data_IF_037602765504
#
_entry.id   IF_037602765504
#
_cell.length_a   1.000
_cell.length_b   1.000
_cell.length_c   1.000
_cell.angle_alpha   90.00
_cell.angle_beta   90.00
_cell.angle_gamma   90.00
#
_symmetry.space_group_name_H-M   'P 1'
#
loop_
_entity.id
_entity.type
_entity.pdbx_description
1 polymer ?
#
# COMPACT_ATOMS: atom_id res chain seq x y z
N UNK A 1 -13.17 8.25 -43.60
CA UNK A 1 -14.12 8.02 -42.46
C UNK A 1 -13.65 6.65 -41.76
N UNK A 2 -13.11 5.51 -42.32
CA UNK A 2 -13.01 4.50 -41.84
C UNK A 2 -11.62 4.57 -40.69
N UNK A 3 -11.07 5.30 -41.17
CA UNK A 3 -9.42 5.45 -40.90
C UNK A 3 -9.36 5.92 -39.11
N UNK A 4 -10.54 7.13 -39.09
CA UNK A 4 -10.92 7.92 -37.90
C UNK A 4 -11.28 7.08 -36.91
N UNK A 5 -12.30 5.85 -37.46
CA UNK A 5 -12.93 5.25 -36.38
C UNK A 5 -11.74 3.83 -35.80
N UNK A 6 -10.77 3.52 -36.81
CA UNK A 6 -9.85 2.56 -36.46
C UNK A 6 -9.10 3.48 -35.87
N UNK A 7 -8.63 4.48 -35.38
CA UNK A 7 -7.89 5.05 -34.25
C UNK A 7 -8.67 5.44 -33.19
N UNK A 8 -9.34 5.80 -33.26
CA UNK A 8 -10.82 6.22 -32.12
C UNK A 8 -10.81 5.47 -31.09
N UNK A 9 -10.87 4.34 -31.32
CA UNK A 9 -11.37 2.66 -30.46
C UNK A 9 -9.97 2.52 -29.44
N UNK A 10 -8.93 2.63 -30.22
CA UNK A 10 -7.23 1.91 -29.04
C UNK A 10 -7.23 3.71 -28.06
N UNK A 11 -7.25 4.64 -29.01
CA UNK A 11 -7.23 5.87 -28.30
C UNK A 11 -7.88 5.49 -26.72
N UNK A 12 -9.01 5.48 -27.16
CA UNK A 12 -9.99 5.53 -25.88
C UNK A 12 -9.91 4.61 -24.84
N UNK A 13 -9.24 3.65 -25.10
CA UNK A 13 -8.84 2.27 -24.02
C UNK A 13 -7.75 2.37 -23.20
N UNK A 14 -6.61 3.27 -24.21
CA UNK A 14 -5.40 3.95 -23.40
C UNK A 14 -5.76 4.60 -22.41
N UNK A 15 -6.78 5.83 -22.61
CA UNK A 15 -7.44 6.97 -21.78
C UNK A 15 -8.10 6.19 -20.24
N UNK A 16 -8.84 5.29 -20.70
CA UNK A 16 -9.39 4.54 -20.03
C UNK A 16 -8.38 3.68 -18.80
N UNK A 17 -7.95 3.17 -18.90
CA UNK A 17 -5.89 2.67 -18.47
C UNK A 17 -5.61 3.55 -17.86
N UNK A 18 -4.94 4.72 -18.61
CA UNK A 18 -4.57 5.41 -18.01
C UNK A 18 -5.21 6.14 -16.64
N UNK A 19 -6.43 6.64 -16.80
CA UNK A 19 -7.31 6.58 -15.29
C UNK A 19 -7.66 5.62 -14.21
N UNK A 20 -7.58 4.53 -14.41
CA UNK A 20 -7.23 3.66 -14.20
C UNK A 20 -6.48 3.40 -13.00
N UNK A 21 -5.05 3.24 -13.72
CA UNK A 21 -3.51 3.33 -13.09
C UNK A 21 -3.31 4.65 -12.36
N UNK A 22 -3.75 5.90 -12.29
CA UNK A 22 -4.07 6.56 -11.75
C UNK A 22 -4.27 6.51 -10.79
N UNK A 23 -5.77 6.10 -10.19
CA UNK A 23 -6.73 5.70 -9.27
C UNK A 23 -5.65 4.95 -8.62
N UNK A 24 -5.71 3.97 -9.13
CA UNK A 24 -4.88 2.50 -8.24
C UNK A 24 -3.79 2.72 -7.55
N UNK A 25 -2.73 3.76 -8.38
CA UNK A 25 -1.80 4.98 -8.11
C UNK A 25 -1.59 5.33 -6.73
N UNK A 26 -3.11 6.46 -6.85
CA UNK A 26 -3.53 7.12 -5.57
C UNK A 26 -3.45 6.31 -4.28
N UNK A 27 -4.38 5.23 -4.87
CA UNK A 27 -4.80 4.46 -3.46
C UNK A 27 -3.78 3.18 -3.04
N UNK A 28 -2.98 2.96 -3.76
CA UNK A 28 -1.04 2.28 -3.46
C UNK A 28 -0.73 3.51 -2.62
N UNK A 29 -0.69 4.45 -2.54
CA UNK A 29 0.21 5.64 -2.24
C UNK A 29 -0.78 6.00 -0.76
N UNK A 30 -1.80 6.06 -1.03
CA UNK A 30 -2.46 6.31 0.40
C UNK A 30 -2.34 5.08 1.02
N UNK A 31 -2.29 3.91 1.17
CA UNK A 31 -2.15 3.16 1.80
C UNK A 31 -1.19 2.62 2.54
N UNK A 32 0.14 2.68 1.62
CA UNK A 32 1.35 2.65 2.09
C UNK A 32 1.48 3.78 2.85
N UNK A 33 1.33 5.09 2.75
CA UNK A 33 1.96 6.25 3.50
C UNK A 33 0.85 6.59 4.77
N UNK A 34 -0.33 5.57 4.93
CA UNK A 34 -0.85 5.99 5.90
C UNK A 34 -0.67 4.96 7.04
N UNK A 35 -0.13 3.69 6.20
CA UNK A 35 0.60 2.49 6.96
C UNK A 35 1.95 2.94 7.33
N UNK A 36 2.60 3.68 6.78
CA UNK A 36 4.15 3.83 7.21
C UNK A 36 4.27 5.02 8.16
N UNK A 37 3.18 6.30 8.18
CA UNK A 37 2.66 7.34 9.14
C UNK A 37 2.56 6.70 10.48
N UNK A 38 1.41 5.31 10.78
CA UNK A 38 1.09 4.49 11.89
C UNK A 38 2.28 3.79 12.54
N UNK A 39 2.91 2.94 11.65
CA UNK A 39 4.34 2.17 12.11
C UNK A 39 5.30 3.27 12.98
N UNK A 40 5.41 4.56 11.93
CA UNK A 40 6.59 5.19 12.95
C UNK A 40 6.04 5.79 13.92
N UNK A 41 4.36 6.30 14.00
CA UNK A 41 4.11 6.66 15.36
C UNK A 41 3.93 5.82 16.74
N UNK A 42 3.46 4.80 16.32
CA UNK A 42 3.59 3.85 16.97
C UNK A 42 4.75 3.20 18.18
N UNK A 43 4.28 2.69 19.32
CA UNK A 43 5.35 2.42 20.41
C UNK A 43 6.58 1.37 20.13
N UNK A 44 8.03 1.39 19.83
CA UNK A 44 8.37 0.11 19.39
C UNK A 44 8.55 -0.87 20.32
N UNK A 45 8.37 -1.13 21.46
CA UNK A 45 8.19 -2.80 22.80
C UNK A 45 6.46 -3.11 22.15
N UNK A 46 6.00 -2.62 21.82
CA UNK A 46 4.16 -2.75 21.33
C UNK A 46 4.51 -3.77 19.96
N UNK A 47 5.95 -3.96 19.24
CA UNK A 47 5.38 -4.77 18.13
C UNK A 47 6.29 -5.89 18.47
N UNK A 48 7.18 -6.82 19.69
CA UNK A 48 7.01 -7.83 20.12
C UNK A 48 5.95 -8.50 20.57
N UNK A 49 5.73 -7.92 21.41
CA UNK A 49 4.23 -7.84 22.45
C UNK A 49 3.51 -8.40 21.65
N UNK A 50 3.34 -8.30 20.75
CA UNK A 50 2.21 -8.76 19.47
C UNK A 50 2.64 -9.88 18.96
N UNK A 51 3.71 -10.26 18.71
CA UNK A 51 4.51 -11.54 18.11
C UNK A 51 4.33 -11.43 16.42
N UNK A 52 4.92 -9.97 16.08
CA UNK A 52 4.96 -9.42 14.90
C UNK A 52 6.94 -9.13 14.28
N UNK A 53 6.46 -8.92 13.34
CA UNK A 53 8.38 -8.70 12.56
C UNK A 53 8.37 -7.08 13.60
N UNK A 54 9.55 -7.30 14.34
CA UNK A 54 10.16 -5.54 14.69
C UNK A 54 9.72 -4.29 14.06
N UNK A 55 10.02 -3.15 14.70
CA UNK A 55 8.85 -2.03 14.26
C UNK A 55 9.82 -1.20 13.21
N UNK A 56 11.21 -2.09 13.66
CA UNK A 56 12.35 -1.26 12.28
C UNK A 56 12.11 -2.33 11.07
N UNK A 57 11.69 -3.12 11.09
CA UNK A 57 11.53 -4.15 9.93
C UNK A 57 10.25 -3.65 9.23
N UNK A 58 8.76 -3.70 9.94
CA UNK A 58 7.70 -2.90 9.06
C UNK A 58 8.13 -1.42 8.42
N UNK A 59 8.72 -0.47 9.67
CA UNK A 59 9.30 0.36 8.68
C UNK A 59 10.12 0.53 7.49
N UNK A 60 11.13 -0.26 7.90
CA UNK A 60 11.91 -0.33 6.18
C UNK A 60 10.82 -1.00 5.08
N UNK A 61 10.09 -2.09 5.25
CA UNK A 61 9.41 -2.82 3.81
C UNK A 61 8.44 -1.59 3.61
N UNK A 62 7.83 -0.56 4.31
CA UNK A 62 6.87 0.07 4.02
C UNK A 62 7.29 1.20 3.51
N UNK A 63 8.62 1.66 4.20
CA UNK A 63 9.32 2.91 3.10
C UNK A 63 10.05 2.65 1.93
N UNK A 64 10.58 1.19 1.93
CA UNK A 64 11.00 1.21 0.78
C UNK A 64 10.05 0.95 -0.85
N UNK A 65 9.07 0.12 -0.29
CA UNK A 65 7.69 0.12 -0.52
C UNK A 65 7.17 1.43 -2.09
N UNK A 66 6.97 2.33 -0.47
CA UNK A 66 5.88 3.97 -0.91
C UNK A 66 7.50 4.65 -2.08
N UNK A 67 8.58 4.14 -1.53
CA UNK A 67 9.56 4.94 -2.55
C UNK A 67 9.46 4.57 -3.81
N UNK A 68 9.91 3.22 -4.15
CA UNK A 68 9.50 2.14 -5.01
C UNK A 68 8.21 2.57 -5.81
N UNK A 69 7.11 2.78 -5.32
CA UNK A 69 5.18 3.32 -6.11
C UNK A 69 5.82 4.43 -6.52
N UNK A 70 6.43 5.51 -5.52
CA UNK A 70 6.62 6.90 -6.26
C UNK A 70 7.84 7.12 -7.52
N UNK A 71 8.79 6.33 -7.30
CA UNK A 71 9.59 5.96 -8.65
C UNK A 71 9.15 5.52 -10.01
N UNK A 72 7.57 5.67 -9.87
CA UNK A 72 7.36 5.44 -11.41
C UNK A 72 7.25 4.02 -11.83
N UNK A 73 6.87 2.85 -10.85
CA UNK A 73 6.91 1.78 -11.41
C UNK A 73 5.37 1.23 -11.53
N UNK A 74 4.61 2.41 -10.73
CA UNK A 74 2.73 1.94 -11.00
C UNK A 74 2.58 1.22 -10.10
N UNK A 75 1.12 1.10 -10.13
CA UNK A 75 0.26 0.27 -8.96
C UNK A 75 0.27 -1.12 -8.88
N UNK A 76 0.17 -1.19 -10.32
CA UNK A 76 0.02 -3.23 -10.94
C UNK A 76 1.31 -3.37 -11.37
N UNK A 77 2.90 -2.18 -11.24
CA UNK A 77 4.07 -3.06 -11.01
C UNK A 77 3.58 -3.63 -9.40
N UNK A 78 4.94 -5.11 -9.91
CA UNK A 78 5.35 -5.95 -8.93
C UNK A 78 5.49 -5.45 -7.73
N UNK A 79 6.82 -4.25 -7.33
CA UNK A 79 6.40 -3.36 -7.03
C UNK A 79 5.67 -2.53 -5.66
N UNK A 80 4.69 -1.89 -6.38
CA UNK A 80 3.34 -1.62 -6.29
C UNK A 80 2.09 -2.50 -5.71
N UNK A 81 2.27 -3.80 -6.62
CA UNK A 81 1.57 -4.95 -5.51
C UNK A 81 1.92 -5.48 -4.65
N UNK A 82 3.39 -5.81 -4.79
CA UNK A 82 4.24 -6.17 -2.98
C UNK A 82 3.79 -4.50 -1.94
N UNK A 83 4.07 -3.55 -2.18
CA UNK A 83 3.78 -2.16 -1.47
C UNK A 83 2.13 -2.17 -0.53
N UNK A 84 1.11 -2.51 -2.06
CA UNK A 84 0.21 -2.61 -1.64
C UNK A 84 -0.19 -3.52 -0.58
N UNK A 85 0.17 -4.75 -0.62
CA UNK A 85 0.46 -6.29 0.04
C UNK A 85 0.76 -5.64 1.35
N UNK A 86 1.98 -5.02 1.46
CA UNK A 86 2.65 -4.83 3.04
C UNK A 86 1.61 -4.27 3.84
N UNK A 87 1.55 -3.00 3.32
CA UNK A 87 0.41 -1.77 3.54
C UNK A 87 -1.02 -2.27 3.61
N UNK A 88 -1.47 -3.32 3.59
CA UNK A 88 -2.74 -3.90 3.81
C UNK A 88 -2.68 -4.81 4.82
N UNK A 89 -1.69 -5.85 4.60
CA UNK A 89 -1.42 -6.92 5.89
C UNK A 89 -1.07 -5.82 7.33
N UNK A 90 -0.36 -4.55 7.20
CA UNK A 90 0.27 -3.74 7.98
C UNK A 90 -1.18 -3.27 9.14
N UNK A 91 -1.95 -2.57 8.09
CA UNK A 91 -3.31 -1.60 8.54
C UNK A 91 -4.08 -2.72 9.07
N UNK A 92 -4.69 -3.72 8.34
CA UNK A 92 -5.46 -4.68 8.81
C UNK A 92 -4.91 -6.18 9.91
N UNK A 93 -4.07 -6.08 10.06
CA UNK A 93 -3.33 -6.96 10.78
C UNK A 93 -2.37 -6.54 12.35
N UNK A 94 -1.56 -5.82 12.02
CA UNK A 94 -0.34 -5.04 12.69
C UNK A 94 -0.97 -3.98 13.63
N UNK A 95 -1.66 -3.31 12.89
CA UNK A 95 -2.11 -2.07 13.29
C UNK A 95 -3.88 -2.73 14.15
N UNK A 96 -4.70 -3.74 14.17
CA UNK A 96 -5.24 -4.33 15.23
C UNK A 96 -4.70 -5.11 16.14
N UNK A 97 -3.67 -5.90 16.11
CA UNK A 97 -2.99 -6.28 17.45
C UNK A 97 -2.21 -5.16 17.42
N UNK A 98 -1.80 -4.47 17.54
CA UNK A 98 -1.27 -3.55 18.46
C UNK A 98 -2.89 -2.17 19.45
N UNK A 99 -3.30 -2.23 18.66
CA UNK A 99 -4.90 -1.18 19.35
C UNK A 99 -5.71 -2.60 20.09
N UNK A 100 -5.64 -3.64 20.08
CA UNK A 100 -5.92 -4.83 21.06
C UNK A 100 -5.19 -4.84 22.04
N UNK A 101 -3.95 -4.96 21.91
CA UNK A 101 -2.92 -4.72 23.15
C UNK A 101 -3.11 -3.34 23.59
N UNK A 102 -3.23 -2.28 23.33
CA UNK A 102 -3.71 -1.30 24.07
C UNK A 102 -5.10 -0.89 24.29
N UNK A 103 -6.19 -1.86 24.52
CA UNK A 103 -6.88 -2.15 24.61
C UNK A 103 -7.40 -2.62 25.94
N UNK A 104 -6.03 -4.24 25.85
CA UNK A 104 -6.58 -5.38 27.18
C UNK A 104 -7.40 -6.09 26.71
N UNK A 105 -7.96 -6.39 25.24
CA UNK A 105 -7.99 -7.62 24.85
C UNK A 105 -7.45 -8.35 24.27
N UNK A 106 -7.07 -9.52 25.05
CA UNK A 106 -6.02 -10.93 24.59
C UNK A 106 -7.06 -11.11 23.46
N UNK A 107 -6.20 -11.06 22.41
CA UNK A 107 -6.31 -12.07 21.56
C UNK A 107 -6.22 -13.64 21.42
N UNK A 108 -7.86 -14.01 21.47
CA UNK A 108 -8.25 -15.30 22.09
C UNK A 108 -8.97 -16.06 20.92
#
# INVERSE_FOLDING_TARGET
MLAVMAIAAPIFVFQIVSVIDLILLVFALIVQGVALVHAITQRGDAFPAIGTLPKGGWIAILAVCLVLTLLGFGALSIFGLIGIAAGLIYLLDVRVGLRDLHDGKGFW
#
